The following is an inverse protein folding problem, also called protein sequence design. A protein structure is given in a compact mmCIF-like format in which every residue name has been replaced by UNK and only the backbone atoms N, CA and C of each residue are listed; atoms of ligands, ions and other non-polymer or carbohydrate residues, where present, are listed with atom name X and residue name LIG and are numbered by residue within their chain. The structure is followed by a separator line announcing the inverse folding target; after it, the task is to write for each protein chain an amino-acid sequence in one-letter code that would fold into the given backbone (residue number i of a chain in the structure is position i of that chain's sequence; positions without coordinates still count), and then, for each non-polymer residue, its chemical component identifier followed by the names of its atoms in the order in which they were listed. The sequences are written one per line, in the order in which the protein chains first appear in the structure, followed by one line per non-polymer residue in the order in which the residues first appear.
data_IF_529968450946
#
_entry.id   IF_529968450946
#
_cell.length_a   1.000
_cell.length_b   1.000
_cell.length_c   1.000
_cell.angle_alpha   90.00
_cell.angle_beta   90.00
_cell.angle_gamma   90.00
#
_symmetry.space_group_name_H-M   'P 1'
#
loop_
_entity.id
_entity.type
_entity.pdbx_description
1 polymer ?
#
# COMPACT_ATOMS: atom_id res chain seq x y z
N UNK A 1 20.04 9.78 -15.34
CA UNK A 1 18.82 10.30 -15.37
C UNK A 1 18.13 10.79 -14.19
N UNK A 2 19.50 10.88 -13.29
CA UNK A 2 19.21 11.54 -12.18
C UNK A 2 20.56 12.50 -11.35
N UNK A 3 21.20 12.59 -11.57
CA UNK A 3 22.72 13.02 -11.92
C UNK A 3 22.27 14.55 -10.87
N UNK A 4 21.60 15.38 -11.43
CA UNK A 4 21.41 16.79 -10.57
C UNK A 4 21.06 16.46 -8.78
N UNK A 5 20.01 15.46 -9.18
CA UNK A 5 19.80 14.42 -7.84
C UNK A 5 21.15 13.94 -6.55
N UNK A 6 21.88 13.28 -7.64
CA UNK A 6 23.22 12.91 -6.47
C UNK A 6 24.21 14.32 -6.51
N UNK A 7 24.38 14.89 -6.98
CA UNK A 7 25.09 16.36 -7.06
C UNK A 7 24.63 17.09 -6.05
N UNK A 8 23.43 17.16 -5.34
CA UNK A 8 22.33 17.69 -4.34
C UNK A 8 22.20 16.75 -3.34
N UNK A 9 23.24 15.87 -3.06
CA UNK A 9 23.50 14.78 -2.83
C UNK A 9 21.99 13.77 -2.02
N UNK A 10 21.25 13.28 -2.91
CA UNK A 10 20.13 12.59 -2.51
C UNK A 10 20.58 11.43 -3.16
N UNK A 11 20.26 10.36 -2.15
CA UNK A 11 20.43 9.00 -2.62
C UNK A 11 18.71 9.05 -3.13
N UNK A 12 18.82 7.48 -4.09
CA UNK A 12 17.43 7.34 -5.14
C UNK A 12 16.88 6.06 -5.30
N UNK A 13 16.13 5.44 -4.99
CA UNK A 13 15.70 3.68 -5.51
C UNK A 13 14.27 4.27 -5.94
N UNK A 14 14.36 2.95 -6.66
CA UNK A 14 13.02 2.02 -7.13
C UNK A 14 12.21 1.74 -6.50
N UNK A 15 11.53 2.17 -5.41
CA UNK A 15 11.16 1.15 -3.97
C UNK A 15 10.39 -0.17 -3.97
N UNK A 16 9.53 0.08 -5.74
CA UNK A 16 8.83 -1.18 -5.66
C UNK A 16 9.40 -2.16 -7.26
N UNK A 17 9.88 -2.99 -7.04
CA UNK A 17 10.27 -3.88 -8.03
C UNK A 17 10.37 -5.55 -7.85
N UNK A 18 9.91 -6.41 -8.93
CA UNK A 18 9.58 -7.73 -8.61
C UNK A 18 10.66 -8.89 -9.49
N UNK A 19 11.12 -9.74 -9.33
CA UNK A 19 12.03 -10.65 -9.78
C UNK A 19 11.12 -11.98 -9.65
N UNK A 20 12.13 -12.67 -10.93
CA UNK A 20 11.95 -14.31 -11.27
C UNK A 20 11.71 -15.13 -9.78
N UNK A 21 12.10 -14.22 -8.73
CA UNK A 21 11.59 -15.05 -7.18
C UNK A 21 9.92 -15.13 -7.16
N UNK A 22 9.66 -14.45 -7.66
CA UNK A 22 7.91 -13.79 -7.59
C UNK A 22 7.53 -13.96 -9.48
N UNK A 23 6.45 -13.46 -8.88
CA UNK A 23 5.98 -13.32 -10.80
C UNK A 23 5.81 -12.41 -11.77
N UNK A 24 7.38 -11.96 -11.84
CA UNK A 24 8.45 -11.43 -12.77
C UNK A 24 9.12 -12.14 -13.42
N UNK A 25 9.43 -12.34 -14.82
CA UNK A 25 10.24 -12.88 -15.75
C UNK A 25 11.96 -12.36 -15.18
N UNK A 26 11.82 -11.05 -14.51
CA UNK A 26 13.34 -10.57 -14.30
C UNK A 26 14.06 -11.19 -13.65
N UNK A 27 15.35 -11.95 -14.27
CA UNK A 27 16.37 -12.12 -13.37
C UNK A 27 17.15 -10.96 -12.76
N UNK A 28 17.35 -11.17 -11.12
CA UNK A 28 18.21 -10.86 -10.44
C UNK A 28 19.41 -10.08 -10.71
N UNK A 29 19.45 -10.96 -11.11
CA UNK A 29 21.23 -10.67 -11.69
C UNK A 29 21.40 -9.31 -13.13
N UNK A 30 20.44 -9.78 -14.30
CA UNK A 30 19.89 -8.75 -15.27
C UNK A 30 19.39 -6.98 -14.52
N UNK A 31 18.50 -7.42 -13.60
CA UNK A 31 18.18 -6.19 -12.64
C UNK A 31 19.54 -5.48 -11.82
N UNK A 32 20.20 -5.68 -11.02
CA UNK A 32 21.24 -5.73 -10.85
C UNK A 32 21.90 -4.70 -11.61
N UNK A 33 22.85 -5.67 -12.59
CA UNK A 33 22.77 -5.41 -14.09
C UNK A 33 22.42 -3.97 -14.96
N UNK A 34 21.60 -3.91 -15.28
CA UNK A 34 20.88 -2.68 -15.43
C UNK A 34 21.11 -1.64 -14.69
N UNK A 35 20.20 -1.71 -13.39
CA UNK A 35 20.61 -0.98 -12.06
C UNK A 35 21.78 0.14 -12.46
N UNK A 36 23.05 -0.84 -12.51
CA UNK A 36 23.97 0.08 -12.28
C UNK A 36 24.41 0.84 -14.07
N UNK A 37 23.95 0.03 -14.89
CA UNK A 37 24.10 0.67 -16.60
C UNK A 37 23.24 2.50 -16.14
N UNK A 38 22.15 1.89 -15.37
CA UNK A 38 21.16 3.50 -15.19
C UNK A 38 21.77 4.41 -14.34
N UNK A 39 22.75 4.12 -13.39
CA UNK A 39 23.34 4.61 -12.49
C UNK A 39 21.65 5.02 -11.20
N UNK A 40 20.96 3.39 -10.84
CA UNK A 40 19.80 3.90 -10.23
C UNK A 40 19.74 2.81 -8.94
N UNK A 41 19.37 2.98 -7.91
CA UNK A 41 18.97 1.79 -6.85
C UNK A 41 18.22 1.41 -7.24
N UNK A 42 17.70 0.18 -6.27
CA UNK A 42 16.01 -0.32 -6.57
C UNK A 42 15.77 -1.01 -5.10
N UNK A 43 14.61 -1.20 -4.51
CA UNK A 43 14.61 -2.19 -3.73
C UNK A 43 13.68 -3.43 -4.30
N UNK A 44 14.09 -4.67 -3.58
CA UNK A 44 14.01 -5.73 -4.10
C UNK A 44 12.49 -6.45 -3.51
N UNK A 45 11.60 -6.41 -3.92
CA UNK A 45 10.08 -6.13 -3.43
C UNK A 45 9.05 -7.61 -4.06
N UNK A 46 9.89 -8.39 -4.04
CA UNK A 46 8.97 -9.77 -4.65
C UNK A 46 8.12 -10.34 -4.04
N UNK A 47 6.57 -10.64 -4.25
CA UNK A 47 5.27 -11.13 -3.26
C UNK A 47 5.74 -12.22 -2.12
N UNK A 48 5.80 -12.04 -1.22
CA UNK A 48 5.90 -12.69 0.31
C UNK A 48 7.38 -13.67 0.26
N UNK A 49 7.84 -13.28 -0.48
CA UNK A 49 9.41 -13.86 -0.55
C UNK A 49 10.55 -13.23 -0.80
N UNK A 50 12.19 -13.74 -0.28
CA UNK A 50 12.80 -12.71 -0.32
C UNK A 50 14.32 -13.52 -0.90
N UNK A 51 14.26 -14.61 -1.39
CA UNK A 51 15.55 -15.25 -2.23
C UNK A 51 16.09 -14.27 -2.81
N UNK A 52 15.69 -13.74 -4.11
CA UNK A 52 15.96 -12.34 -4.48
C UNK A 52 16.77 -11.19 -3.95
N UNK A 53 16.20 -10.92 -2.87
CA UNK A 53 16.74 -9.92 -1.89
C UNK A 53 17.94 -10.27 -1.66
N UNK A 54 17.96 -11.28 -0.94
CA UNK A 54 19.01 -11.86 0.32
C UNK A 54 20.42 -11.60 -1.59
N UNK A 55 20.16 -12.49 -2.49
CA UNK A 55 21.65 -12.56 -3.76
C UNK A 55 21.86 -11.20 -3.64
N UNK A 56 21.02 -9.75 -3.73
CA UNK A 56 21.43 -8.66 -4.10
C UNK A 56 22.02 -7.59 -2.92
N UNK A 57 21.28 -7.65 -1.99
CA UNK A 57 21.95 -6.46 -0.94
C UNK A 57 22.94 -6.59 -0.76
N UNK A 58 24.28 -7.67 -0.64
CA UNK A 58 25.55 -7.36 -0.67
C UNK A 58 26.59 -6.58 -1.36
N UNK A 59 25.73 -5.92 -2.48
CA UNK A 59 26.70 -5.47 -3.21
C UNK A 59 27.04 -3.93 -3.36
N UNK A 60 28.37 -3.67 -3.18
CA UNK A 60 28.99 -2.44 -3.15
C UNK A 60 28.45 -1.32 -4.21
N UNK A 61 28.56 -1.83 -5.26
CA UNK A 61 28.46 -0.92 -6.61
C UNK A 61 26.79 -0.84 -7.09
N UNK A 62 25.85 -1.08 -6.66
CA UNK A 62 24.45 -0.92 -6.84
C UNK A 62 23.81 -0.81 -5.50
N UNK A 63 23.33 0.78 -5.10
CA UNK A 63 22.56 0.52 -4.00
C UNK A 63 21.04 0.06 -3.95
N UNK A 64 21.19 -1.38 -3.45
CA UNK A 64 19.81 -2.03 -3.08
C UNK A 64 18.86 -1.98 -1.95
N UNK A 65 18.00 -1.93 -1.51
CA UNK A 65 17.27 -1.94 -0.28
C UNK A 65 16.41 -3.31 -0.19
N UNK A 66 17.09 -3.71 0.66
CA UNK A 66 16.17 -5.32 1.11
C UNK A 66 14.70 -5.27 1.26
N UNK A 67 14.02 -5.92 0.67
CA UNK A 67 12.37 -5.47 0.96
C UNK A 67 11.76 -6.43 0.66
N UNK A 68 10.39 -7.02 0.59
CA UNK A 68 9.34 -7.57 0.25
C UNK A 68 8.15 -6.93 0.34
N UNK A 69 7.02 -7.49 -0.99
CA UNK A 69 5.76 -7.21 -1.03
C UNK A 69 4.82 -8.12 -0.40
N UNK A 70 4.19 -7.52 1.01
CA UNK A 70 3.61 -8.80 1.39
C UNK A 70 2.30 -8.61 1.06
N UNK A 71 1.31 -9.40 1.06
CA UNK A 71 0.01 -10.01 0.46
C UNK A 71 -0.28 -10.09 1.41
N UNK A 72 -1.33 -9.05 1.98
CA UNK A 72 -2.16 -9.81 3.30
C UNK A 72 -3.70 -10.01 2.83
N UNK A 73 -4.31 -11.24 4.06
CA UNK A 73 -5.06 -12.40 4.11
C UNK A 73 -6.58 -11.28 3.71
N UNK A 74 -6.10 -9.83 3.93
CA UNK A 74 -7.64 -8.84 3.87
C UNK A 74 -7.38 -8.21 3.09
N UNK A 75 -6.91 -7.98 1.99
CA UNK A 75 -6.35 -7.35 0.70
C UNK A 75 -5.29 -6.66 0.34
N UNK A 76 -4.59 -5.93 0.81
CA UNK A 76 -4.21 -5.05 0.58
C UNK A 76 -2.62 -5.48 0.38
N UNK A 77 -1.57 -4.78 -0.60
CA UNK A 77 -0.69 -5.71 -0.38
C UNK A 77 0.43 -3.97 0.32
N UNK A 78 1.37 -4.83 1.29
CA UNK A 78 2.23 -3.84 2.26
C UNK A 78 3.61 -4.05 1.56
N UNK A 79 4.44 -3.02 1.32
CA UNK A 79 5.48 -3.16 1.18
C UNK A 79 6.31 -2.83 2.69
N UNK A 80 7.96 -3.65 2.69
CA UNK A 80 8.49 -3.41 3.77
C UNK A 80 9.68 -3.07 3.26
N UNK A 81 10.77 -2.31 3.73
CA UNK A 81 11.95 -2.33 3.50
C UNK A 81 12.89 -1.94 4.52
N UNK A 82 14.07 -3.36 4.94
CA UNK A 82 14.49 -3.22 6.12
C UNK A 82 15.68 -2.55 6.18
N UNK A 83 15.97 -2.40 7.66
CA UNK A 83 17.89 -1.92 7.58
C UNK A 83 18.50 -2.56 6.90
N UNK A 84 18.07 -4.11 7.49
CA UNK A 84 19.42 -5.21 7.39
C UNK A 84 18.82 -5.74 6.31
N UNK A 85 19.75 -6.74 5.58
CA UNK A 85 18.67 -8.22 5.11
C UNK A 85 19.00 -9.11 5.88
N UNK A 86 19.60 -9.26 7.13
CA UNK A 86 19.71 -10.49 8.32
C UNK A 86 18.19 -10.16 8.97
N UNK A 87 17.30 -8.40 9.00
CA UNK A 87 16.08 -8.60 9.97
C UNK A 87 15.57 -9.07 8.68
N UNK A 88 15.56 -8.32 7.50
CA UNK A 88 14.35 -9.42 6.51
C UNK A 88 14.37 -10.96 7.03
N UNK A 89 15.61 -11.29 6.51
CA UNK A 89 15.28 -12.63 6.84
C UNK A 89 14.91 -13.38 8.05
N UNK A 90 15.16 -12.73 9.29
CA UNK A 90 14.73 -13.28 10.18
C UNK A 90 13.35 -13.47 10.44
N UNK A 91 12.60 -11.64 10.42
CA UNK A 91 11.75 -11.63 10.02
C UNK A 91 10.49 -12.44 9.43
N UNK A 92 11.01 -12.69 8.13
CA UNK A 92 10.57 -13.47 6.87
C UNK A 92 10.07 -14.84 7.66
N UNK A 93 11.35 -15.66 8.15
CA UNK A 93 11.24 -16.39 8.78
C UNK A 93 10.35 -17.10 9.50
N UNK A 94 10.16 -16.06 10.92
CA UNK A 94 9.40 -15.87 11.95
C UNK A 94 7.94 -15.84 11.52
N UNK A 95 7.50 -14.90 10.95
CA UNK A 95 6.06 -14.07 10.18
C UNK A 95 5.45 -14.42 9.03
N UNK A 96 6.03 -14.70 7.98
CA UNK A 96 6.01 -14.45 6.44
C UNK A 96 5.64 -16.32 5.81
N UNK A 97 7.06 -16.85 6.39
CA UNK A 97 7.07 -18.60 5.96
C UNK A 97 5.79 -18.72 6.52
N UNK A 98 5.50 -19.18 7.77
CA UNK A 98 4.34 -20.35 8.35
C UNK A 98 3.25 -19.98 7.53
N UNK A 99 2.95 -18.53 6.88
CA UNK A 99 2.07 -18.17 6.52
C UNK A 99 1.61 -18.43 5.01
N UNK A 100 2.38 -18.93 4.17
CA UNK A 100 3.00 -19.00 3.14
C UNK A 100 1.85 -20.44 2.26
N UNK A 101 1.26 -19.82 1.33
CA UNK A 101 0.66 -20.88 0.73
C UNK A 101 1.34 -21.56 -0.56
N UNK A 102 0.61 -23.03 -1.01
CA UNK A 102 0.94 -23.42 -2.26
C UNK A 102 1.02 -22.28 -3.73
N UNK A 103 0.82 -21.38 -4.02
CA UNK A 103 0.73 -19.88 -4.52
C UNK A 103 1.60 -19.14 -3.62
N UNK A 104 2.93 -19.01 -3.70
CA UNK A 104 3.33 -18.28 -2.04
C UNK A 104 3.17 -16.63 -2.60
N UNK A 105 2.80 -16.11 -3.83
CA UNK A 105 2.82 -15.18 -4.32
C UNK A 105 1.93 -14.43 -4.14
N UNK A 106 0.35 -15.37 -4.06
CA UNK A 106 -0.92 -14.17 -3.23
C UNK A 106 -0.58 -14.36 -2.29
N UNK A 107 -2.04 -13.65 -1.59
CA UNK A 107 -2.18 -13.53 -0.24
C UNK A 107 -2.06 -14.64 0.85
N UNK A 108 -1.23 -14.49 1.89
CA UNK A 108 -1.03 -15.08 2.95
C UNK A 108 -1.96 -16.17 3.24
N UNK A 109 -2.17 -16.85 4.32
CA UNK A 109 -3.09 -17.42 5.09
C UNK A 109 -3.73 -17.45 5.94
N UNK A 110 -3.30 -16.78 6.74
CA UNK A 110 -3.59 -15.70 8.31
C UNK A 110 -2.92 -14.68 8.68
N UNK A 111 -3.19 -13.42 7.65
CA UNK A 111 -1.75 -12.59 8.32
C UNK A 111 -2.89 -11.52 7.00
N UNK A 112 -2.87 -10.60 8.10
CA UNK A 112 -4.09 -8.97 7.66
C UNK A 112 -2.90 -8.01 7.70
N UNK A 113 -3.23 -7.02 7.77
CA UNK A 113 -2.67 -5.77 7.64
C UNK A 113 -2.06 -5.29 8.69
N UNK A 114 -3.82 -5.13 10.45
CA UNK A 114 -3.26 -4.94 11.14
C UNK A 114 -2.42 -5.97 11.61
N UNK A 115 -2.34 -7.24 11.61
CA UNK A 115 -1.13 -8.87 12.07
C UNK A 115 0.34 -7.94 11.84
N UNK A 116 0.20 -7.25 10.74
CA UNK A 116 1.53 -6.58 10.13
C UNK A 116 2.09 -5.65 10.75
N UNK A 117 1.05 -4.73 11.36
CA UNK A 117 1.67 -3.37 12.30
C UNK A 117 1.90 -3.83 13.59
N UNK A 118 0.74 -4.53 13.88
CA UNK A 118 1.24 -5.10 15.56
C UNK A 118 2.07 -5.72 15.62
N UNK A 119 2.91 -6.90 14.98
CA UNK A 119 3.80 -7.33 14.99
C UNK A 119 5.14 -6.24 14.60
N UNK A 120 5.25 -5.46 13.56
CA UNK A 120 6.26 -4.13 13.53
C UNK A 120 6.93 -3.58 15.01
N UNK A 121 4.94 -2.73 15.25
CA UNK A 121 5.33 -2.03 16.30
C UNK A 121 5.51 -2.82 17.58
N UNK A 122 4.96 -4.21 18.08
CA UNK A 122 5.28 -4.92 19.80
C UNK A 122 6.50 -5.44 19.67
N UNK A 123 6.94 -5.56 18.85
CA UNK A 123 8.61 -6.47 18.62
C UNK A 123 9.43 -5.30 17.94
N UNK A 124 9.50 -4.72 17.72
CA UNK A 124 10.06 -3.25 17.54
C UNK A 124 10.97 -3.67 15.91
N UNK A 125 10.42 -4.30 15.08
CA UNK A 125 11.23 -4.66 13.97
C UNK A 125 11.66 -3.16 13.11
N UNK A 126 13.01 -2.91 13.20
CA UNK A 126 13.74 -1.98 12.44
C UNK A 126 13.16 -1.77 10.87
N UNK A 127 11.67 -1.69 10.37
CA UNK A 127 11.71 -1.10 8.58
C UNK A 127 11.10 0.01 8.82
N UNK A 128 10.64 -0.06 7.56
CA UNK A 128 9.70 1.40 7.18
C UNK A 128 8.54 0.17 6.61
N UNK A 129 7.43 0.65 6.91
CA UNK A 129 6.30 -0.36 6.35
C UNK A 129 5.27 0.62 5.45
N UNK A 130 5.57 0.72 4.11
CA UNK A 130 4.64 1.80 2.91
C UNK A 130 3.45 0.81 2.31
N UNK A 131 2.61 1.72 2.66
CA UNK A 131 1.06 1.11 1.23
C UNK A 131 1.41 1.04 0.08
N UNK A 132 1.44 -0.53 -0.56
CA UNK A 132 1.95 -0.32 -1.80
C UNK A 132 0.24 -0.45 -3.01
N UNK A 133 1.00 0.24 -3.66
CA UNK A 133 -0.61 1.00 -5.01
C UNK A 133 -1.82 1.32 -3.76
N UNK A 134 -1.50 2.40 -2.94
CA UNK A 134 -3.00 2.50 -1.82
C UNK A 134 -4.21 2.49 -2.32
N UNK A 135 -4.54 2.87 -3.35
CA UNK A 135 -5.86 3.08 -4.13
C UNK A 135 -6.28 1.95 -5.50
N UNK A 136 -4.97 0.89 -5.32
CA UNK A 136 -5.20 -0.42 -6.04
C UNK A 136 -5.44 -0.71 -7.03
N UNK A 137 -5.21 -1.41 -8.00
CA UNK A 137 -6.04 -1.66 -9.70
C UNK A 137 -7.28 -1.73 -9.62
N UNK A 138 -7.81 -1.08 -10.80
CA UNK A 138 -9.15 -1.02 -11.40
C UNK A 138 -10.26 -1.86 -10.18
N UNK A 139 -10.40 -0.82 -9.06
CA UNK A 139 -11.11 -1.18 -8.07
C UNK A 139 -11.36 -2.50 -7.50
N UNK A 140 -9.86 -3.14 -7.49
CA UNK A 140 -9.41 -4.29 -6.84
C UNK A 140 -9.39 -4.00 -5.33
N UNK A 141 -8.80 -4.88 -4.07
CA UNK A 141 -9.03 -4.37 -2.14
C UNK A 141 -7.51 -4.66 -2.44
N UNK A 142 -6.80 -4.39 -3.44
CA UNK A 142 -5.39 -4.31 -2.99
C UNK A 142 -4.72 -3.27 -2.63
N UNK A 143 -4.72 -2.06 -2.66
CA UNK A 143 -4.03 -0.99 -1.66
C UNK A 143 -5.16 -0.94 -0.55
N UNK A 144 -4.55 -0.12 0.49
CA UNK A 144 -4.63 0.37 1.82
C UNK A 144 -5.88 1.24 2.01
N UNK A 145 -5.41 2.39 1.03
CA UNK A 145 -6.58 3.56 1.17
C UNK A 145 -8.19 3.08 0.64
N UNK A 146 -7.92 2.51 -0.76
CA UNK A 146 -9.20 2.04 -1.21
C UNK A 146 -10.19 1.07 -0.01
N UNK A 147 -9.49 0.33 0.63
CA UNK A 147 -10.02 -1.01 1.65
C UNK A 147 -10.53 0.61 2.63
N UNK A 148 -10.10 1.50 3.32
CA UNK A 148 -10.11 2.34 4.06
C UNK A 148 -11.53 3.06 3.96
N UNK A 149 -11.35 3.73 2.51
CA UNK A 149 -12.82 4.29 1.87
C UNK A 149 -13.62 3.64 1.39
N UNK A 150 -13.61 2.27 1.44
CA UNK A 150 -15.03 1.14 1.29
C UNK A 150 -14.97 0.67 2.80
N UNK A 151 -14.76 1.54 3.82
CA UNK A 151 -14.88 0.88 5.35
C UNK A 151 -14.67 -0.64 5.41
N UNK A 152 -13.79 -1.66 5.24
CA UNK A 152 -13.29 -2.46 4.91
C UNK A 152 -11.87 -2.33 6.05
N UNK A 153 -11.07 -1.59 6.32
CA UNK A 153 -10.25 -1.18 7.01
C UNK A 153 -10.62 -0.19 8.31
N UNK A 154 -9.98 0.08 9.02
CA UNK A 154 -10.11 1.41 9.95
C UNK A 154 -9.05 2.45 9.25
N UNK A 155 -9.52 3.76 9.80
CA UNK A 155 -8.21 4.49 9.22
C UNK A 155 -7.01 4.65 9.80
N UNK A 156 -7.37 4.39 10.97
CA UNK A 156 -6.30 4.07 12.44
C UNK A 156 -4.93 3.29 11.47
N UNK A 157 -5.09 2.46 10.61
CA UNK A 157 -4.28 1.84 10.11
C UNK A 157 -3.58 2.34 9.31
N UNK A 158 -3.93 3.83 8.55
CA UNK A 158 -3.23 3.66 7.28
C UNK A 158 -2.27 5.28 8.62
N UNK A 159 -2.57 5.67 9.51
CA UNK A 159 -1.38 6.50 10.23
C UNK A 159 -0.65 5.77 10.93
N UNK A 160 -0.82 4.35 11.14
CA UNK A 160 0.22 3.72 11.80
C UNK A 160 1.20 3.41 10.46
N UNK A 161 1.29 3.88 9.46
CA UNK A 161 2.46 2.97 8.18
C UNK A 161 3.15 4.37 7.71
N UNK A 162 4.32 3.93 8.04
CA UNK A 162 5.66 5.07 8.00
C UNK A 162 5.12 6.04 6.05
N UNK A 163 4.52 5.14 5.29
CA UNK A 163 4.34 6.12 3.93
C UNK A 163 3.72 5.22 3.41
N UNK A 164 2.87 6.00 2.22
CA UNK A 164 2.14 5.32 1.27
C UNK A 164 3.51 5.45 -0.13
N UNK A 165 3.21 4.61 -0.92
CA UNK A 165 3.33 4.70 -2.37
C UNK A 165 2.22 5.48 -3.28
N UNK A 166 3.12 7.45 -3.03
CA UNK A 166 2.21 8.24 -4.22
C UNK A 166 2.47 8.49 -5.13
N UNK A 167 3.88 7.61 -6.20
CA UNK A 167 3.85 7.34 -7.41
C UNK A 167 4.14 5.50 -7.59
N UNK A 168 2.75 5.39 -8.16
CA UNK A 168 3.44 3.34 -8.14
C UNK A 168 3.03 3.67 -9.81
N UNK A 169 3.81 3.14 -10.83
CA UNK A 169 3.90 3.31 -12.46
C UNK A 169 2.97 2.29 -12.54
N UNK A 170 1.91 1.63 -11.86
CA UNK A 170 0.71 0.79 -12.40
C UNK A 170 -0.50 1.16 -12.24
N UNK A 171 -0.92 2.22 -11.37
CA UNK A 171 -1.88 3.12 -11.02
C UNK A 171 -2.05 4.44 -11.89
N UNK A 172 -3.22 4.88 -12.36
CA UNK A 172 -3.58 5.72 -13.24
C UNK A 172 -2.80 7.04 -12.49
N UNK A 173 -3.27 8.07 -12.98
CA UNK A 173 -2.75 9.67 -12.57
C UNK A 173 -3.78 9.94 -11.46
N UNK A 174 -4.69 10.00 -11.80
CA UNK A 174 -5.65 10.26 -10.39
C UNK A 174 -5.86 9.08 -9.36
N UNK A 175 -5.08 8.37 -9.36
CA UNK A 175 -4.81 7.27 -8.03
C UNK A 175 -3.62 7.75 -7.41
N UNK A 176 -2.74 8.29 -8.34
CA UNK A 176 -1.34 8.35 -7.55
C UNK A 176 -1.79 9.80 -6.99
N UNK A 177 -2.17 11.27 -7.61
CA UNK A 177 -3.02 11.92 -6.92
C UNK A 177 -3.56 11.99 -5.67
N UNK A 178 -4.60 10.94 -5.94
CA UNK A 178 -5.69 10.23 -4.42
C UNK A 178 -4.82 9.56 -3.31
N UNK A 179 -3.51 8.58 -3.49
CA UNK A 179 -2.52 8.73 -2.67
C UNK A 179 -1.98 9.54 -1.92
N UNK A 180 -1.14 10.44 -3.01
CA UNK A 180 -0.82 11.58 -2.20
C UNK A 180 -1.39 12.54 -1.24
N UNK A 181 -2.57 12.62 -1.68
CA UNK A 181 -3.66 13.52 -1.17
C UNK A 181 -3.69 12.70 0.50
N UNK A 182 -4.04 11.78 0.21
CA UNK A 182 -4.15 10.92 1.47
C UNK A 182 -3.29 10.78 2.35
N UNK A 183 -2.20 10.60 1.78
CA UNK A 183 -0.66 10.55 2.29
C UNK A 183 -0.52 12.13 3.42
N UNK A 184 -0.54 13.01 2.41
CA UNK A 184 -0.73 13.98 3.13
C UNK A 184 -1.43 14.72 4.63
N UNK A 185 -3.07 14.02 3.81
CA UNK A 185 -4.23 14.18 5.30
C UNK A 185 -3.99 13.23 6.55
N UNK A 186 -3.29 12.37 6.56
CA UNK A 186 -2.51 11.33 7.29
C UNK A 186 -1.53 11.85 7.87
N UNK A 187 -0.41 12.15 7.32
CA UNK A 187 0.88 13.29 7.80
C UNK A 187 2.00 12.15 7.99
N UNK A 188 1.75 10.91 6.68
CA UNK A 188 3.22 9.84 6.80
C UNK A 188 3.66 10.33 4.94
N UNK A 189 4.97 9.52 5.07
CA UNK A 189 5.86 9.97 4.19
C UNK A 189 5.56 9.26 3.10
N UNK A 190 6.52 9.39 2.40
CA UNK A 190 6.35 8.87 0.48
C UNK A 190 7.25 8.36 0.39
N UNK A 191 6.83 7.08 -0.32
CA UNK A 191 7.83 6.21 -1.14
C UNK A 191 6.91 6.26 -2.59
N UNK A 192 7.71 5.68 -3.99
CA UNK A 192 7.32 5.35 -5.20
C UNK A 192 8.32 4.28 -5.59
N UNK A 193 7.40 3.70 -6.37
CA UNK A 193 8.25 2.40 -7.56
C UNK A 193 7.53 2.13 -8.19
N UNK A 194 8.37 1.51 -9.41
CA UNK A 194 7.43 1.45 -10.64
C UNK A 194 5.96 -0.35 -10.48
N UNK A 195 6.41 -0.62 -9.19
CA UNK A 195 6.06 -2.03 -9.02
C UNK A 195 5.78 -3.11 -10.72
N UNK A 196 7.48 -2.59 -10.97
CA UNK A 196 8.11 -3.55 -12.26
C UNK A 196 8.38 -5.28 -12.52
N UNK A 197 7.51 -5.30 -13.24
CA UNK A 197 7.82 -6.86 -13.79
C UNK A 197 8.65 -7.39 -14.99
N UNK A 198 8.80 -6.38 -15.85
CA UNK A 198 9.36 -5.86 -17.00
C UNK A 198 10.99 -5.38 -16.38
N UNK A 199 11.95 -6.04 -17.04
CA UNK A 199 13.53 -5.53 -16.93
C UNK A 199 13.69 -4.05 -17.22
N UNK A 200 12.97 -3.90 -18.16
CA UNK A 200 13.80 -2.27 -18.97
C UNK A 200 12.61 -1.26 -17.76
N UNK A 201 11.76 -1.65 -17.00
CA UNK A 201 10.93 -0.96 -16.32
C UNK A 201 11.78 0.12 -14.92
N UNK A 202 13.53 -0.82 -14.27
CA UNK A 202 13.96 -0.41 -13.23
C UNK A 202 14.30 1.30 -13.08
N UNK A 203 13.91 1.93 -12.36
CA UNK A 203 14.57 3.60 -12.21
C UNK A 203 13.57 4.03 -13.35
N UNK A 204 12.42 3.81 -13.15
CA UNK A 204 11.76 4.70 -14.44
C UNK A 204 10.42 5.53 -12.92
N UNK A 205 10.64 5.23 -12.07
CA UNK A 205 9.98 5.95 -10.83
C UNK A 205 11.32 5.96 -9.16
N UNK A 206 11.43 6.62 -8.76
CA UNK A 206 12.06 6.35 -7.84
C UNK A 206 11.72 7.48 -7.00
N UNK A 207 11.92 6.87 -5.12
CA UNK A 207 12.35 7.52 -3.96
C UNK A 207 13.84 8.27 -4.10
N UNK A 208 13.82 9.68 -3.12
CA UNK A 208 14.76 10.07 -3.13
C UNK A 208 14.96 11.05 -1.89
N UNK A 209 15.82 10.74 -1.38
CA UNK A 209 16.51 11.07 0.19
C UNK A 209 17.37 11.77 -0.19
N UNK A 210 18.14 13.10 0.85
CA UNK A 210 19.20 13.71 0.90
C UNK A 210 19.75 12.48 2.26
N UNK A 211 20.93 11.64 2.09
CA UNK A 211 21.45 10.48 2.56
C UNK A 211 22.91 10.08 2.14
N UNK A 212 23.59 9.61 3.02
CA UNK A 212 24.72 9.18 2.51
C UNK A 212 25.09 7.64 2.77
N UNK A 213 23.53 6.63 3.17
CA UNK A 213 23.51 5.38 3.40
C UNK A 213 22.61 4.55 3.63
N UNK A 214 21.75 3.64 3.60
CA UNK A 214 20.90 3.23 3.59
C UNK A 214 19.65 3.16 4.79
N UNK A 215 20.51 3.39 6.18
CA UNK A 215 19.97 3.97 7.54
C UNK A 215 19.32 5.45 7.06
N UNK A 216 20.13 6.53 7.06
CA UNK A 216 20.01 7.62 6.58
C UNK A 216 18.88 8.35 5.67
N UNK A 217 18.58 6.73 4.48
CA UNK A 217 17.97 6.81 3.18
C UNK A 217 16.28 6.65 4.40
N UNK A 218 16.39 5.51 4.46
CA UNK A 218 15.11 4.81 5.21
C UNK A 218 14.27 5.66 5.93
N UNK A 219 15.70 6.43 6.83
CA UNK A 219 15.23 7.16 8.33
C UNK A 219 14.57 8.68 7.59
N UNK A 220 14.73 8.81 6.34
CA UNK A 220 14.01 10.20 5.66
C UNK A 220 12.57 9.98 5.08
N UNK A 221 12.60 8.63 4.68
CA UNK A 221 11.20 8.17 4.35
C UNK A 221 10.54 8.03 5.63
N UNK A 222 10.52 7.70 6.77
CA UNK A 222 9.66 7.42 8.14
C UNK A 222 9.58 9.38 8.21
N UNK A 223 10.37 10.08 8.42
CA UNK A 223 10.54 11.24 8.87
C UNK A 223 9.95 12.43 7.92
N UNK A 224 9.39 11.91 6.62
CA UNK A 224 8.15 12.12 5.71
C UNK A 224 9.56 13.22 5.13
N UNK A 225 10.53 12.90 4.77
CA UNK A 225 11.83 13.55 3.96
C UNK A 225 12.03 13.62 2.95
N UNK A 226 11.51 12.50 2.19
CA UNK A 226 11.48 11.80 0.75
C UNK A 226 10.47 12.82 -0.59
N UNK A 227 11.32 12.63 -1.37
CA UNK A 227 10.51 13.12 -2.70
C UNK A 227 10.06 12.07 -3.36
N UNK A 228 9.38 11.79 -4.46
CA UNK A 228 9.13 10.92 -5.89
C UNK A 228 9.25 11.60 -6.89
N UNK A 229 10.02 10.82 -7.68
CA UNK A 229 9.67 11.02 -8.82
C UNK A 229 9.80 10.28 -10.46
N UNK A 230 9.10 10.74 -10.98
CA UNK A 230 8.86 9.24 -12.37
C UNK A 230 6.97 9.39 -12.75
N UNK A 231 7.00 8.83 -13.55
CA UNK A 231 5.92 8.79 -14.59
C UNK A 231 5.43 7.03 -14.36
N UNK A 232 3.85 7.49 -14.34
CA UNK A 232 3.13 6.23 -15.01
C UNK A 232 2.87 5.95 -16.03
N UNK A 233 2.99 4.41 -16.05
CA UNK A 233 2.96 3.60 -17.41
C UNK A 233 1.77 3.88 -18.47
N UNK A 234 1.83 4.08 -19.59
CA UNK A 234 1.26 3.90 -20.51
C UNK A 234 0.57 2.45 -20.48
N UNK A 235 -1.28 2.69 -21.28
CA UNK A 235 -2.15 1.37 -20.81
C UNK A 235 -1.23 0.11 -21.50
N UNK A 236 -0.98 0.33 -22.57
CA UNK A 236 -0.31 -0.34 -23.25
C UNK A 236 0.93 -1.78 -22.63
N UNK A 237 1.46 -1.03 -21.93
CA UNK A 237 2.16 -1.61 -20.65
C UNK A 237 1.77 -2.00 -19.52
N UNK A 238 0.83 -1.25 -18.96
CA UNK A 238 0.07 -2.02 -18.22
C UNK A 238 -0.62 -3.38 -18.42
N UNK A 239 -0.93 -3.31 -19.38
CA UNK A 239 -1.56 -4.44 -19.94
C UNK A 239 -0.70 -5.70 -20.28
N UNK A 240 1.12 -5.69 -20.51
CA UNK A 240 1.84 -6.54 -21.18
C UNK A 240 2.33 -6.99 -19.57
N UNK A 241 2.58 -6.16 -18.08
CA UNK A 241 2.47 -6.78 -17.05
C UNK A 241 1.67 -7.32 -16.44
N UNK A 242 0.34 -7.03 -16.81
CA UNK A 242 -0.44 -8.32 -16.07
C UNK A 242 -0.71 -9.06 -16.71
N UNK A 243 -0.21 -9.22 -18.20
CA UNK A 243 -0.06 -10.77 -18.62
C UNK A 243 1.07 -11.24 -18.50
N UNK A 244 2.09 -10.85 -18.10
CA UNK A 244 3.31 -11.68 -17.30
C UNK A 244 3.05 -12.13 -16.08
N UNK A 245 2.46 -11.50 -15.00
CA UNK A 245 2.16 -12.21 -14.08
C UNK A 245 0.94 -13.20 -14.19
N UNK A 246 0.05 -12.97 -14.95
CA UNK A 246 -0.31 -14.27 -15.16
C UNK A 246 -0.45 -15.46 -15.86
N UNK A 247 0.73 -15.04 -16.41
CA UNK A 247 1.35 -16.40 -17.42
C UNK A 247 2.37 -17.10 -15.82
N UNK A 248 2.40 -16.19 -15.24
CA UNK A 248 3.18 -16.94 -13.48
C UNK A 248 2.38 -17.16 -12.78
N UNK A 249 1.21 -17.13 -12.79
CA UNK A 249 0.42 -17.94 -11.91
C UNK A 249 -0.30 -18.74 -12.21
N UNK A 250 -0.61 -19.26 -13.26
CA UNK A 250 -0.67 -20.25 -14.19
C UNK A 250 0.01 -21.39 -13.75
N UNK A 251 1.34 -20.98 -13.54
CA UNK A 251 2.27 -22.24 -12.98
C UNK A 251 2.39 -22.68 -11.30
N UNK A 252 0.92 -22.40 -10.57
CA UNK A 252 0.70 -23.04 -9.29
C UNK A 252 -0.91 -22.56 -9.74
N UNK A 253 -1.41 -23.37 -10.65
CA UNK A 253 -2.66 -23.84 -10.56
C UNK A 253 -2.34 -24.77 -9.89
N UNK A 254 -3.69 -25.29 -9.31
CA UNK A 254 -5.57 -24.96 -9.24
C UNK A 254 -5.02 -23.55 -8.05
N UNK A 255 -3.66 -24.13 -7.04
CA UNK A 255 -3.93 -23.00 -5.94
C UNK A 255 -4.16 -21.39 -6.05
N UNK A 256 -3.80 -21.04 -6.89
CA UNK A 256 -4.09 -19.44 -7.39
C UNK A 256 -5.00 -18.52 -7.41
N UNK A 257 -5.73 -20.17 -8.42
CA UNK A 257 -7.41 -19.62 -8.55
C UNK A 257 -8.17 -20.10 -7.32
N UNK A 258 -7.73 -21.06 -6.65
CA UNK A 258 -8.37 -20.87 -5.24
C UNK A 258 -8.35 -19.72 -4.11
N UNK A 259 -7.22 -19.19 -4.33
CA UNK A 259 -6.83 -18.19 -3.32
C UNK A 259 -7.52 -16.53 -3.79
N UNK A 260 -7.10 -16.63 -5.20
CA UNK A 260 -8.24 -15.46 -5.65
C UNK A 260 -9.48 -15.66 -5.41
N UNK A 261 -10.60 -16.57 -5.80
CA UNK A 261 -11.71 -17.09 -5.47
C UNK A 261 -11.86 -16.70 -3.62
N UNK A 262 -11.30 -17.05 -2.81
CA UNK A 262 -11.53 -16.79 -1.38
C UNK A 262 -11.27 -15.20 -1.16
N UNK A 263 -10.25 -14.83 -2.01
CA UNK A 263 -10.04 -13.30 -1.49
C UNK A 263 -11.29 -12.80 -2.46
N UNK A 264 -11.60 -13.21 -3.42
CA UNK A 264 -13.00 -12.13 -4.02
C UNK A 264 -14.34 -11.88 -2.96
N UNK A 265 -14.37 -13.57 -2.48
CA UNK A 265 -15.66 -13.90 -1.79
C UNK A 265 -15.81 -13.18 -0.02
N UNK A 266 -14.43 -13.28 -0.15
CA UNK A 266 -14.06 -11.78 1.84
C UNK A 266 -14.57 -10.45 1.15
N UNK A 267 -13.95 -10.40 0.06
CA UNK A 267 -14.90 -8.96 -0.66
C UNK A 267 -16.16 -9.04 -0.17
N UNK A 268 -16.50 -9.83 -1.01
CA UNK A 268 -18.46 -9.79 -1.11
C UNK A 268 -18.95 -9.49 0.39
N UNK A 269 -18.31 -10.79 1.03
CA UNK A 269 -18.99 -10.75 2.20
C UNK A 269 -18.96 -9.23 3.40
N UNK A 270 -17.82 -8.67 2.89
CA UNK A 270 -17.30 -7.42 3.48
C UNK A 270 -18.65 -6.25 2.95
N UNK A 271 -18.69 -6.19 1.68
CA UNK A 271 -19.73 -5.71 0.97
C UNK A 271 -21.10 -5.47 1.83
N UNK A 272 -21.39 -6.97 1.77
CA UNK A 272 -22.80 -7.28 2.47
C UNK A 272 -22.90 -7.17 3.70
N UNK A 273 -21.93 -6.94 4.69
CA UNK A 273 -21.43 -6.94 5.96
C UNK A 273 -21.70 -5.49 6.18
N UNK A 274 -20.99 -4.60 5.40
CA UNK A 274 -21.69 -3.09 5.31
C UNK A 274 -22.64 -2.24 5.05
N UNK A 275 -23.06 -3.54 3.86
CA UNK A 275 -24.47 -2.75 3.77
C UNK A 275 -25.57 -3.04 4.17
N UNK A 276 -25.41 -4.23 5.65
CA UNK A 276 -26.60 -4.41 6.26
C UNK A 276 -25.88 -3.50 7.56
N UNK A 277 -24.91 -2.92 8.06
CA UNK A 277 -24.72 -2.13 8.84
C UNK A 277 -25.58 -0.96 8.56
N UNK A 278 -25.09 -0.22 7.42
CA UNK A 278 -25.95 0.93 7.04
C UNK A 278 -26.97 0.88 7.02
N UNK A 279 -27.61 -0.31 6.92
CA UNK A 279 -29.48 0.08 6.65
C UNK A 279 -29.91 0.07 7.91
N UNK A 280 -28.99 -0.72 9.20
CA UNK A 280 -29.40 -0.81 10.82
C UNK A 280 -29.49 0.41 11.05
N UNK A 281 -28.20 1.13 11.17
CA UNK A 281 -27.76 2.54 11.31
C UNK A 281 -29.17 4.09 10.53
N UNK A 282 -29.60 3.40 9.68
CA UNK A 282 -30.64 3.76 9.08
C UNK A 282 -31.93 3.99 9.46
N UNK A 283 -32.38 2.67 10.13
CA UNK A 283 -33.67 2.41 10.54
C UNK A 283 -33.32 2.74 12.10
N UNK A 284 -32.09 2.99 12.29
CA UNK A 284 -32.05 3.13 13.75
C UNK A 284 -32.52 4.60 14.37
N UNK A 285 -31.77 5.15 13.21
CA UNK A 285 -32.08 7.10 12.76
C UNK A 285 -33.50 6.86 13.02
N UNK A 286 -34.64 6.19 12.25
CA UNK A 286 -36.19 6.68 12.16
C UNK A 286 -36.59 6.30 13.08
N UNK A 287 -36.08 4.70 14.06
CA UNK A 287 -36.65 4.93 15.18
C UNK A 287 -36.50 5.87 16.63
N UNK A 288 -35.47 6.55 15.84
CA UNK A 288 -35.36 7.83 17.09
C UNK A 288 -35.50 9.48 16.93
N UNK A 289 -36.62 9.31 15.74
CA UNK A 289 -37.35 10.58 15.20
C UNK A 289 -38.31 10.42 16.27
N UNK A 290 -38.48 10.68 17.16
CA UNK A 290 -39.98 11.06 18.32
C UNK A 290 -40.76 11.65 17.13
N UNK A 291 -41.87 11.17 17.46
CA UNK A 291 -43.48 12.06 16.79
C UNK A 291 -43.14 13.13 17.47
N UNK A 292 -43.56 14.25 16.31
CA UNK A 292 -43.66 15.86 16.88
C UNK A 292 -44.90 15.59 17.32
N UNK A 293 -44.72 15.93 18.96
CA UNK A 293 -46.23 15.89 19.52
C UNK A 293 -47.61 16.62 19.42
N UNK A 294 -48.50 16.78 19.44
CA UNK A 294 -49.84 17.12 19.08
C UNK A 294 -49.43 18.64 19.78
N UNK A 295 -49.05 20.06 19.08
CA UNK A 295 -49.82 21.02 20.21
C UNK A 295 -51.24 21.32 20.49
N UNK A 296 -51.41 21.03 22.18
CA UNK A 296 -52.33 21.44 22.90
C UNK A 296 -53.18 21.89 22.31
N UNK A 297 -54.68 22.49 22.19
CA UNK A 297 -55.73 22.75 22.11
C UNK A 297 -56.05 23.73 23.46
N UNK A 298 -55.82 25.20 23.15
CA UNK A 298 -56.51 26.25 24.28
C UNK A 298 -56.46 26.36 25.57
N UNK A 299 -56.01 27.60 26.24
CA UNK A 299 -56.87 27.96 26.89
C UNK A 299 -56.94 29.62 26.66
N UNK A 300 -58.14 29.85 26.88
CA UNK A 300 -58.78 31.49 26.34
C UNK A 300 -58.39 32.83 27.37
N UNK A 301 -57.95 33.96 26.42
CA UNK A 301 -58.39 35.05 27.04
C UNK A 301 -57.82 35.54 27.89
N UNK A 302 -57.51 36.82 27.95
CA UNK A 302 -57.73 38.08 28.41
C UNK A 302 -57.60 39.51 27.82
N UNK A 303 -58.44 39.87 28.09
CA UNK A 303 -58.90 41.12 27.07
C UNK A 303 -57.92 42.64 27.35
N UNK A 304 -57.95 43.53 26.48
CA UNK A 304 -56.95 44.66 26.27
C UNK A 304 -57.89 45.88 27.33
N UNK A 305 -56.56 46.75 27.56
CA UNK A 305 -57.10 48.10 27.62
C UNK A 305 -55.80 48.70 27.24
N UNK A 306 -55.84 49.57 25.92
CA UNK A 306 -54.98 50.32 25.42
C UNK A 306 -54.64 51.70 26.57
N UNK A 307 -53.60 52.49 26.80
CA UNK A 307 -53.52 54.22 27.28
C UNK A 307 -51.94 54.34 26.63
N UNK A 308 -52.23 55.19 25.52
CA UNK A 308 -51.55 56.55 25.27
C UNK A 308 -50.59 57.05 26.44
N UNK A 309 -49.37 57.39 26.19
CA UNK A 309 -48.82 58.62 25.69
C UNK A 309 -47.25 58.93 26.30
N UNK A 310 -46.47 59.50 25.18
CA UNK A 310 -45.70 60.28 24.76
C UNK A 310 -43.98 59.87 24.81
#
# INVERSE_FOLDING_TARGET
MYRELEEEGYMFADMHFHTNCSDSFTKIGDAVALARKRGTGFAVTDHNLISSAMRATDREDVFVVPGMEISTTDGPHVLTYFYEAKDLQDFWKRHIRPNLQTCPWLALRKFTTEDLLNIVEEEDWHCVVSAAHPMGYFGTNKGVEVCIRKGYLDEDIARRLDAYEVICSGMSRESNLAALDSAARYGIGFTGGTDGHMLNEIGNVVTAVRASDREEFLDGIKKGRSLVIGEEKIAARKVMMGSESFVRFLEHAPSAAYVQTKSGVRSLHRSVKKGAKALKDQFGRFRNRAPLRPGSPGSCLSWGRSSSAR
#
